data_IF_922912742036
#
_entry.id   IF_922912742036
#
_cell.length_a   1.000
_cell.length_b   1.000
_cell.length_c   1.000
_cell.angle_alpha   90.00
_cell.angle_beta   90.00
_cell.angle_gamma   90.00
#
_symmetry.space_group_name_H-M   'P 1'
#
loop_
_entity.id
_entity.type
_entity.pdbx_description
1 polymer ?
#
# COMPACT_ATOMS: atom_id res chain seq x y z
N UNK A 1 -22.77 12.98 -7.07
CA UNK A 1 -21.48 12.57 -6.89
C UNK A 1 -20.75 11.97 -8.06
N UNK A 2 -19.93 12.51 -8.93
CA UNK A 2 -18.82 11.62 -9.88
C UNK A 2 -18.87 10.60 -9.17
N UNK A 3 -19.16 8.90 -9.84
CA UNK A 3 -18.91 7.37 -9.88
C UNK A 3 -17.74 7.10 -10.04
N UNK A 4 -16.86 7.77 -9.55
CA UNK A 4 -15.51 7.40 -9.88
C UNK A 4 -14.63 7.13 -8.92
N UNK A 5 -13.57 6.31 -8.61
CA UNK A 5 -12.71 5.53 -7.69
C UNK A 5 -11.68 6.42 -8.05
N UNK A 6 -10.54 7.22 -7.26
CA UNK A 6 -9.32 7.56 -7.00
C UNK A 6 -8.07 7.03 -6.36
N UNK A 7 -7.11 7.13 -6.86
CA UNK A 7 -6.02 6.52 -6.05
C UNK A 7 -4.98 7.51 -5.65
N UNK A 8 -5.12 7.67 -4.30
CA UNK A 8 -4.06 8.82 -3.52
C UNK A 8 -2.58 8.40 -3.70
N UNK A 9 -1.49 8.29 -4.26
CA UNK A 9 -0.51 7.99 -4.49
C UNK A 9 0.33 9.28 -3.26
N UNK A 10 0.21 9.01 -2.42
CA UNK A 10 0.47 10.29 -0.95
C UNK A 10 0.05 10.13 0.39
N UNK A 11 1.03 9.50 1.35
CA UNK A 11 1.17 9.97 2.97
C UNK A 11 0.54 10.96 3.33
N UNK A 12 1.09 11.93 2.74
CA UNK A 12 1.01 13.04 3.25
C UNK A 12 -0.08 14.08 2.73
N UNK A 13 -1.64 12.96 2.42
CA UNK A 13 -2.43 14.12 2.21
C UNK A 13 -2.79 14.84 2.89
N UNK A 14 -3.47 15.63 2.96
CA UNK A 14 -3.78 16.98 4.49
C UNK A 14 -5.28 17.72 4.16
N UNK A 15 -5.92 17.35 2.46
CA UNK A 15 -7.03 18.16 2.48
C UNK A 15 -7.87 17.22 2.39
N UNK A 16 -9.36 17.60 2.95
CA UNK A 16 -10.71 16.78 2.86
C UNK A 16 -10.68 15.90 1.78
N UNK A 17 -11.21 14.60 2.38
CA UNK A 17 -11.56 13.60 1.48
C UNK A 17 -12.30 14.22 0.28
N UNK A 18 -11.89 14.00 -1.19
CA UNK A 18 -12.47 14.75 -2.32
C UNK A 18 -13.86 14.05 -2.66
N UNK A 19 -14.84 14.28 -3.11
CA UNK A 19 -15.66 14.21 -3.08
C UNK A 19 -16.21 13.19 -4.26
N UNK A 20 -15.67 12.25 -4.07
CA UNK A 20 -15.92 10.97 -4.98
C UNK A 20 -16.23 9.51 -4.64
N UNK A 21 -16.40 8.61 -5.44
CA UNK A 21 -17.06 7.76 -4.92
C UNK A 21 -16.29 6.74 -3.84
N UNK A 22 -14.94 6.59 -4.38
CA UNK A 22 -14.09 5.91 -2.81
C UNK A 22 -12.84 6.21 -3.09
N UNK A 23 -12.10 6.68 -2.14
CA UNK A 23 -10.99 7.15 -2.25
C UNK A 23 -10.02 6.10 -1.32
N UNK A 24 -8.82 5.55 -2.52
CA UNK A 24 -7.49 4.80 -2.19
C UNK A 24 -6.50 5.29 -1.98
N UNK A 25 -5.87 4.76 -1.27
CA UNK A 25 -4.23 5.33 -0.58
C UNK A 25 -3.64 4.47 -0.85
N UNK A 26 -1.89 4.49 -1.36
CA UNK A 26 -0.82 3.76 -1.47
C UNK A 26 -0.29 3.99 -0.10
N UNK A 27 0.59 2.93 0.10
CA UNK A 27 1.76 2.41 0.95
C UNK A 27 2.69 2.97 0.31
N UNK A 28 2.91 3.44 -0.59
CA UNK A 28 4.34 4.13 -1.63
C UNK A 28 5.63 3.06 -1.46
N UNK A 29 4.80 1.53 -1.77
CA UNK A 29 6.23 1.07 -2.23
C UNK A 29 7.07 1.24 -3.26
N UNK A 30 6.35 1.91 -3.91
CA UNK A 30 7.59 2.01 -5.52
C UNK A 30 8.48 2.87 -4.53
N UNK A 31 8.02 4.03 -4.13
CA UNK A 31 8.85 5.19 -3.55
C UNK A 31 9.83 4.82 -2.50
N UNK A 32 9.36 3.66 -2.01
CA UNK A 32 10.61 2.76 -1.61
C UNK A 32 12.00 2.51 -2.50
N UNK A 33 11.57 2.27 -3.68
CA UNK A 33 12.65 1.43 -4.52
C UNK A 33 13.27 2.45 -5.28
N UNK A 34 12.48 3.46 -5.91
CA UNK A 34 12.97 4.77 -6.46
C UNK A 34 14.02 6.10 -5.36
N UNK A 35 13.79 5.75 -4.38
CA UNK A 35 14.20 6.77 -3.77
C UNK A 35 15.55 6.37 -2.46
N UNK A 36 15.10 5.26 -2.46
CA UNK A 36 15.95 3.84 -1.13
C UNK A 36 14.96 4.90 0.12
N UNK A 37 14.17 5.03 0.14
CA UNK A 37 13.45 5.29 1.36
C UNK A 37 12.58 4.27 2.38
N UNK A 38 13.22 4.47 3.37
CA UNK A 38 12.55 3.27 4.51
C UNK A 38 11.70 3.60 5.07
N UNK A 39 10.80 2.96 4.71
CA UNK A 39 9.04 3.31 5.01
C UNK A 39 9.55 2.30 6.09
N UNK A 40 9.16 2.53 7.41
CA UNK A 40 8.58 1.63 8.36
C UNK A 40 7.11 1.36 8.96
N UNK A 41 6.57 0.14 8.86
CA UNK A 41 5.28 -0.06 9.23
C UNK A 41 4.77 0.69 10.05
N UNK A 42 5.52 0.95 11.19
CA UNK A 42 4.48 1.73 12.36
C UNK A 42 4.69 3.11 11.93
N UNK A 43 5.23 3.56 11.20
CA UNK A 43 4.97 5.07 10.65
C UNK A 43 4.03 5.15 9.90
N UNK A 44 3.81 3.83 8.80
CA UNK A 44 2.40 3.77 7.97
C UNK A 44 1.28 3.71 8.53
N UNK A 45 1.47 2.55 9.39
CA UNK A 45 0.41 2.59 10.86
C UNK A 45 -0.66 4.28 11.32
N UNK A 46 0.85 4.97 11.80
CA UNK A 46 0.45 5.63 12.46
C UNK A 46 -0.36 7.33 11.28
N UNK A 47 0.26 7.27 9.66
CA UNK A 47 -0.36 7.97 9.07
C UNK A 47 -1.57 7.04 8.28
N UNK A 48 -2.25 5.85 8.43
CA UNK A 48 -2.98 5.82 7.42
C UNK A 48 -4.50 5.45 9.01
N UNK A 49 -4.00 5.95 10.35
CA UNK A 49 -4.95 6.14 10.99
C UNK A 49 -5.33 7.52 11.01
N UNK A 50 -4.43 8.42 10.49
CA UNK A 50 -4.50 10.24 10.05
C UNK A 50 -5.70 10.17 8.82
N UNK A 51 -5.11 8.94 7.76
CA UNK A 51 -5.67 9.83 6.61
C UNK A 51 -7.54 9.32 6.90
N UNK A 52 -8.28 10.08 6.29
CA UNK A 52 -9.75 9.15 5.75
C UNK A 52 -10.56 8.81 4.25
N UNK A 53 -9.88 7.57 4.41
CA UNK A 53 -9.91 7.04 2.70
C UNK A 53 -10.54 5.86 2.80
N UNK A 54 -11.27 5.10 2.27
CA UNK A 54 -12.14 3.88 2.42
C UNK A 54 -11.13 2.74 1.79
N UNK A 55 -10.22 2.72 1.05
CA UNK A 55 -9.10 1.53 1.19
C UNK A 55 -7.79 1.90 0.90
N UNK A 56 -6.96 1.15 1.66
CA UNK A 56 -5.46 1.51 1.98
C UNK A 56 -5.08 -0.01 1.19
N UNK A 57 -3.93 0.39 0.30
CA UNK A 57 -3.09 -0.81 0.40
C UNK A 57 -2.11 -1.21 1.50
N UNK A 58 -1.78 -2.29 1.43
CA UNK A 58 -1.03 -2.91 2.02
C UNK A 58 0.81 -2.60 1.98
N UNK A 59 1.69 -2.45 2.38
CA UNK A 59 3.14 -1.76 2.03
C UNK A 59 3.87 -3.28 1.78
N UNK A 60 3.98 -2.86 -0.35
CA UNK A 60 4.49 -3.79 -0.78
C UNK A 60 6.16 -3.27 -0.68
N UNK A 61 6.95 -4.35 -1.20
CA UNK A 61 8.27 -4.41 -1.80
C UNK A 61 8.30 -4.89 -3.04
N UNK A 62 8.78 -3.70 -3.60
CA UNK A 62 8.47 -4.57 -5.19
C UNK A 62 9.96 -4.98 -5.55
N UNK A 63 9.86 -5.91 -6.83
CA UNK A 63 10.67 -7.28 -6.97
C UNK A 63 12.22 -6.34 -7.54
N UNK A 64 13.50 -6.81 -7.26
CA UNK A 64 14.32 -5.60 -7.80
C UNK A 64 15.02 -6.23 -9.27
N UNK A 65 14.48 -7.65 -9.67
CA UNK A 65 14.42 -7.35 -11.15
C UNK A 65 12.83 -8.14 -11.27
N UNK A 66 12.67 -7.56 -13.13
CA UNK A 66 11.71 -7.96 -13.57
C UNK A 66 11.59 -9.44 -13.96
N UNK A 67 10.53 -10.43 -13.34
CA UNK A 67 10.22 -12.12 -13.86
C UNK A 67 11.05 -12.30 -12.13
N UNK A 68 11.66 -11.87 -11.25
CA UNK A 68 12.32 -12.43 -10.21
C UNK A 68 11.22 -12.92 -9.08
N UNK A 69 11.00 -14.19 -8.66
CA UNK A 69 9.75 -14.82 -7.65
C UNK A 69 10.86 -14.65 -6.17
N UNK A 70 11.20 -13.78 -5.74
CA UNK A 70 11.60 -13.71 -4.21
C UNK A 70 10.75 -14.57 -3.45
N UNK A 71 10.86 -15.83 -2.70
CA UNK A 71 9.85 -16.52 -1.86
C UNK A 71 10.04 -15.37 -0.57
N UNK A 72 11.25 -15.15 -0.19
CA UNK A 72 11.18 -14.21 0.95
C UNK A 72 10.58 -12.43 1.24
N UNK A 73 11.12 -12.56 0.18
CA UNK A 73 9.97 -11.03 -0.81
C UNK A 73 8.64 -10.70 -0.28
N UNK A 74 7.69 -12.42 -1.13
CA UNK A 74 6.33 -12.75 -0.96
C UNK A 74 6.14 -12.80 0.39
N UNK A 75 6.72 -13.60 1.26
CA UNK A 75 6.77 -13.69 2.47
C UNK A 75 6.38 -12.19 3.54
N UNK A 76 7.23 -11.30 3.19
CA UNK A 76 7.23 -9.66 3.78
C UNK A 76 6.14 -9.45 3.30
N UNK A 77 5.52 -9.04 2.27
CA UNK A 77 4.46 -8.69 1.70
C UNK A 77 3.42 -9.17 2.61
N UNK A 78 3.17 -10.54 2.41
CA UNK A 78 2.27 -11.37 3.39
C UNK A 78 2.06 -10.59 4.61
N UNK A 79 3.53 -10.56 5.57
CA UNK A 79 3.74 -10.24 6.73
C UNK A 79 3.11 -8.69 6.71
N UNK A 80 3.72 -7.86 6.22
CA UNK A 80 3.21 -6.14 5.94
C UNK A 80 1.47 -6.57 5.86
N UNK A 81 1.43 -6.69 4.88
CA UNK A 81 -0.32 -6.80 5.12
C UNK A 81 -0.74 -7.85 6.74
N UNK A 82 -0.64 -8.84 6.89
CA UNK A 82 -1.27 -9.03 8.07
C UNK A 82 -1.01 -7.86 9.49
N UNK A 83 0.37 -7.66 9.53
CA UNK A 83 0.59 -6.56 10.44
C UNK A 83 -0.21 -5.26 10.03
N UNK A 84 -0.78 -4.43 9.29
CA UNK A 84 -1.28 -3.38 8.92
C UNK A 84 -2.90 -4.09 8.92
N UNK A 85 -3.08 -5.18 8.88
CA UNK A 85 -4.78 -5.59 8.90
C UNK A 85 -5.00 -6.20 10.43
N UNK A 86 -4.17 -6.70 11.03
CA UNK A 86 -4.36 -6.58 12.48
C UNK A 86 -3.91 -5.71 12.82
N UNK A 87 -3.44 -4.62 12.83
CA UNK A 87 -3.27 -3.12 13.43
C UNK A 87 -4.30 -1.82 13.40
N UNK A 88 -5.27 -2.15 12.24
CA UNK A 88 -5.79 -1.24 11.52
C UNK A 88 -7.23 -2.47 11.45
N UNK A 89 -7.88 -2.71 12.49
CA UNK A 89 -8.60 -3.20 12.04
C UNK A 89 -10.24 -2.62 11.85
N UNK A 90 -10.14 -1.86 12.09
CA UNK A 90 -11.11 -0.04 11.55
C UNK A 90 -11.32 0.14 9.53
N UNK A 91 -10.13 -0.68 9.46
CA UNK A 91 -9.98 0.02 7.91
C UNK A 91 -9.88 -0.95 7.51
N UNK A 92 -10.15 -0.49 5.42
CA UNK A 92 -10.11 -1.84 4.79
C UNK A 92 -8.64 -2.04 4.43
N UNK A 93 -7.90 -2.80 4.48
CA UNK A 93 -6.72 -2.97 4.04
C UNK A 93 -6.38 -3.72 2.99
N UNK A 94 -6.00 -3.66 1.31
CA UNK A 94 -5.87 -4.66 0.84
C UNK A 94 -4.47 -5.00 0.38
N UNK A 95 -4.00 -6.66 0.14
CA UNK A 95 -2.74 -6.66 0.22
C UNK A 95 -2.31 -6.48 -1.34
N UNK A 96 -1.29 -6.53 -1.27
CA UNK A 96 -0.05 -6.37 -2.65
C UNK A 96 0.97 -7.71 -2.32
N UNK A 97 1.13 -8.34 -3.00
CA UNK A 97 1.78 -9.53 -3.51
C UNK A 97 2.27 -9.28 -5.05
N UNK A 98 3.52 -9.66 -5.36
CA UNK A 98 4.56 -9.77 -6.66
C UNK A 98 4.73 -10.81 -6.81
N UNK A 99 3.85 -11.72 -7.81
CA UNK A 99 3.73 -13.09 -8.16
C UNK A 99 4.47 -12.97 -9.97
N UNK A 100 5.35 -12.17 -10.21
CA UNK A 100 5.74 -12.53 -11.80
C UNK A 100 6.32 -13.55 -12.68
N UNK A 101 5.37 -14.33 -13.42
CA UNK A 101 6.06 -15.78 -14.00
C UNK A 101 6.25 -15.02 -15.24
N UNK A 102 7.68 -15.26 -16.11
CA UNK A 102 7.76 -15.31 -16.90
C UNK A 102 8.18 -16.37 -17.84
N UNK A 103 7.81 -17.58 -17.47
CA UNK A 103 7.27 -18.71 -18.06
C UNK A 103 6.41 -18.45 -19.39
N UNK A 104 6.93 -17.91 -20.36
CA UNK A 104 6.05 -18.12 -21.57
C UNK A 104 5.56 -19.80 -21.78
#
# INVERSE_FOLDING_TARGET
>A
MPDIDIMINSLRWRWPKPKVLRVWVDSGGYQIMIKGLKIDLRDLIIKYRALDADIYISLDIPPKQLCSIEKQQLMENIKNFETLYTKLEDKKIVPVVHCYDCSS
#
